data_IF_368939114963
#
_entry.id   IF_368939114963
#
_cell.length_a   1.000
_cell.length_b   1.000
_cell.length_c   1.000
_cell.angle_alpha   90.00
_cell.angle_beta   90.00
_cell.angle_gamma   90.00
#
_symmetry.space_group_name_H-M   'P 1'
#
loop_
_entity.id
_entity.type
_entity.pdbx_description
1 polymer ?
#
# COMPACT_ATOMS: atom_id res chain seq x y z
N UNK A 1 -11.29 9.02 -18.48
CA UNK A 1 -10.85 9.51 -16.74
C UNK A 1 -9.71 9.10 -16.25
N UNK A 2 -9.00 9.92 -17.09
CA UNK A 2 -7.40 9.95 -16.60
C UNK A 2 -6.75 10.98 -16.07
N UNK A 3 -7.02 11.54 -15.05
CA UNK A 3 -6.80 12.71 -14.64
C UNK A 3 -5.52 12.61 -13.45
N UNK A 4 -4.68 13.35 -14.43
CA UNK A 4 -3.31 14.14 -14.00
C UNK A 4 -3.24 14.29 -12.39
N UNK A 5 -2.19 13.87 -11.80
CA UNK A 5 -1.79 14.05 -10.30
C UNK A 5 -2.50 13.72 -9.25
N UNK A 6 -3.50 12.69 -9.01
CA UNK A 6 -4.26 12.40 -7.64
C UNK A 6 -3.56 11.59 -7.30
N UNK A 7 -2.72 12.08 -5.75
CA UNK A 7 -2.42 11.35 -4.81
C UNK A 7 -3.35 11.65 -3.82
N UNK A 8 -3.66 9.91 -3.57
CA UNK A 8 -4.11 10.01 -2.72
C UNK A 8 -4.31 9.94 -1.05
N UNK A 9 -5.11 10.69 -0.40
CA UNK A 9 -4.75 11.02 1.06
C UNK A 9 -4.33 9.64 2.29
N UNK A 10 -3.03 10.70 2.39
CA UNK A 10 -2.16 9.24 3.53
C UNK A 10 -3.13 9.66 4.56
N UNK A 11 -3.10 8.22 5.71
CA UNK A 11 -3.23 8.45 7.29
C UNK A 11 -2.68 9.64 7.60
N UNK A 12 -3.48 10.06 8.46
CA UNK A 12 -2.80 10.98 9.66
C UNK A 12 -1.91 10.29 10.95
N UNK A 13 -2.28 8.60 11.39
CA UNK A 13 -1.35 8.01 11.78
C UNK A 13 -0.06 7.52 11.11
N UNK A 14 0.96 8.43 11.61
CA UNK A 14 2.32 8.31 11.08
C UNK A 14 2.56 6.94 11.32
N UNK A 15 2.07 5.64 12.84
CA UNK A 15 2.47 4.42 12.20
C UNK A 15 2.00 3.54 11.21
N UNK A 16 1.07 3.49 11.04
CA UNK A 16 -0.15 3.34 9.45
C UNK A 16 0.41 4.01 8.20
N UNK A 17 0.52 5.30 8.16
CA UNK A 17 1.51 5.35 7.44
C UNK A 17 2.76 4.77 6.57
N UNK A 18 3.53 5.03 7.90
CA UNK A 18 5.13 4.23 7.81
C UNK A 18 4.72 2.95 7.13
N UNK A 19 3.68 2.18 7.56
CA UNK A 19 3.68 0.33 8.16
C UNK A 19 3.14 0.20 6.12
N UNK A 20 2.35 1.04 5.23
CA UNK A 20 1.65 1.16 4.14
C UNK A 20 2.88 1.78 3.40
N UNK A 21 3.52 2.81 3.69
CA UNK A 21 4.99 2.88 2.36
C UNK A 21 5.88 2.14 3.10
N UNK A 22 6.31 1.04 4.11
CA UNK A 22 7.24 0.34 3.93
C UNK A 22 6.99 -0.90 3.24
N UNK A 23 5.52 -1.02 3.31
CA UNK A 23 5.16 -2.18 2.47
C UNK A 23 5.02 -2.26 1.07
N UNK A 24 4.54 -0.78 0.71
CA UNK A 24 4.51 -0.63 -1.12
C UNK A 24 5.72 -0.69 -1.28
N UNK A 25 7.00 0.05 -0.22
CA UNK A 25 8.58 -0.31 -0.88
C UNK A 25 8.91 -1.51 -1.31
N UNK A 26 8.79 -2.39 -0.26
CA UNK A 26 8.95 -3.88 -0.41
C UNK A 26 8.37 -4.62 -1.18
N UNK A 27 7.02 -4.12 -1.50
CA UNK A 27 5.94 -5.26 -2.52
C UNK A 27 6.75 -4.35 -3.96
N UNK A 28 6.85 -3.16 -3.89
CA UNK A 28 7.66 -2.68 -5.18
C UNK A 28 8.81 -3.36 -6.06
N UNK A 29 9.72 -3.54 -4.41
CA UNK A 29 11.31 -4.38 -4.83
C UNK A 29 10.90 -5.91 -5.31
N UNK A 30 10.35 -6.46 -4.51
CA UNK A 30 10.48 -8.10 -4.13
C UNK A 30 9.18 -9.03 -5.28
N UNK A 31 8.25 -7.66 -5.85
CA UNK A 31 7.45 -8.13 -6.41
C UNK A 31 5.88 -8.35 -5.63
N UNK A 32 4.65 -8.43 -6.22
CA UNK A 32 3.14 -8.57 -5.88
C UNK A 32 2.89 -9.97 -5.08
N UNK A 33 4.10 -10.86 -5.17
CA UNK A 33 3.70 -12.20 -4.25
C UNK A 33 4.16 -11.94 -3.36
N UNK A 34 4.78 -11.13 -2.54
CA UNK A 34 4.87 -10.63 -1.46
C UNK A 34 3.86 -10.01 -0.61
N UNK A 35 3.24 -9.33 -1.66
CA UNK A 35 1.52 -8.76 -1.05
C UNK A 35 0.99 -9.91 -0.55
N UNK A 36 0.47 -10.50 -1.64
CA UNK A 36 -0.16 -11.60 -1.20
C UNK A 36 0.27 -12.65 0.03
N UNK A 37 1.38 -12.16 0.36
CA UNK A 37 1.60 -13.50 1.54
C UNK A 37 1.50 -12.14 3.08
N UNK A 38 1.72 -11.45 2.88
CA UNK A 38 1.55 -10.72 3.53
C UNK A 38 0.27 -9.93 4.08
N UNK A 39 -1.06 -10.30 3.13
CA UNK A 39 -2.06 -10.31 3.21
C UNK A 39 -2.93 -11.41 4.21
N UNK A 40 -2.26 -13.24 3.70
CA UNK A 40 -2.80 -14.11 4.41
C UNK A 40 -2.06 -14.07 5.67
N UNK A 41 -1.14 -13.29 6.24
CA UNK A 41 -0.19 -13.33 6.94
C UNK A 41 -0.45 -12.62 8.41
N UNK A 42 -1.32 -11.04 7.63
CA UNK A 42 -2.49 -10.14 8.42
C UNK A 42 -3.99 -10.25 8.13
N UNK A 43 -4.23 -11.72 7.96
CA UNK A 43 -5.72 -11.93 7.73
C UNK A 43 -6.51 -11.52 9.08
N UNK A 44 -7.54 -10.26 9.52
CA UNK A 44 -7.97 -10.26 10.42
C UNK A 44 -7.55 -8.85 11.07
N UNK A 45 -6.18 -8.43 10.55
CA UNK A 45 -5.30 -7.32 11.61
C UNK A 45 -6.23 -6.16 10.36
N UNK A 46 -6.73 -5.35 11.83
CA UNK A 46 -7.55 -4.18 11.04
C UNK A 46 -6.32 -2.68 10.88
N UNK A 47 -5.32 -3.24 10.92
CA UNK A 47 -4.29 -2.40 10.58
C UNK A 47 -3.74 -2.53 9.23
N UNK A 48 -4.03 -3.74 8.87
CA UNK A 48 -3.51 -4.02 7.59
C UNK A 48 -5.26 -4.00 6.34
N UNK A 49 -6.14 -4.03 7.31
CA UNK A 49 -7.76 -3.56 6.36
C UNK A 49 -7.26 -3.13 4.86
N UNK A 50 -6.32 -2.27 4.71
CA UNK A 50 -6.09 -1.48 3.21
C UNK A 50 -5.65 -2.22 2.78
N UNK A 51 -5.10 -3.89 2.85
CA UNK A 51 -4.96 -4.82 1.45
C UNK A 51 -6.07 -5.39 1.15
N UNK A 52 -7.35 -5.20 2.12
CA UNK A 52 -8.20 -6.27 1.21
C UNK A 52 -9.20 -5.12 0.82
N UNK A 53 -9.03 -3.91 0.58
CA UNK A 53 -10.11 -3.04 0.23
C UNK A 53 -10.62 -1.85 0.92
N UNK A 54 -9.52 -2.09 2.10
CA UNK A 54 -10.20 -0.93 3.74
C UNK A 54 -9.89 0.43 3.35
N UNK A 55 -9.81 1.13 4.17
CA UNK A 55 -9.25 2.59 3.93
C UNK A 55 -7.92 2.44 3.80
N UNK A 56 -7.30 3.26 3.08
CA UNK A 56 -6.13 3.84 2.18
C UNK A 56 -5.93 2.73 1.22
N UNK A 57 -6.51 1.70 0.98
CA UNK A 57 -5.97 1.13 -0.19
C UNK A 57 -5.76 1.59 -1.62
N UNK A 58 -6.26 2.90 -1.88
CA UNK A 58 -5.82 3.58 -3.02
C UNK A 58 -4.49 4.42 -2.58
N UNK A 59 -4.30 4.65 -1.23
CA UNK A 59 -2.76 5.09 -0.80
C UNK A 59 -1.78 4.32 -1.01
N UNK A 60 -2.29 3.16 -0.63
CA UNK A 60 -1.09 2.14 -0.56
C UNK A 60 -0.98 1.59 -2.31
N UNK A 61 -1.51 1.43 -3.36
CA UNK A 61 -1.71 1.23 -4.38
C UNK A 61 -1.19 2.03 -5.04
N UNK A 62 -1.29 3.45 -4.94
CA UNK A 62 -0.49 4.87 -5.34
C UNK A 62 1.20 4.69 -5.16
N UNK A 63 1.30 4.40 -3.99
CA UNK A 63 2.84 4.31 -3.18
C UNK A 63 3.70 2.56 -4.02
N UNK A 64 2.91 1.68 -4.07
CA UNK A 64 3.62 0.84 -4.86
C UNK A 64 3.20 1.01 -6.30
N UNK A 65 2.67 1.64 -6.90
CA UNK A 65 3.03 2.11 -7.84
C UNK A 65 3.84 2.76 -8.52
N UNK A 66 4.02 3.66 -7.49
CA UNK A 66 4.99 4.91 -8.21
C UNK A 66 6.56 4.76 -7.45
N UNK A 67 6.45 3.53 -6.54
CA UNK A 67 7.72 3.21 -6.19
C UNK A 67 8.26 1.49 -7.05
N UNK A 68 7.37 1.08 -7.92
CA UNK A 68 7.79 0.39 -8.67
C UNK A 68 7.94 0.90 -10.15
N UNK A 69 7.87 1.79 -10.53
CA UNK A 69 8.56 2.61 -12.05
C UNK A 69 9.84 3.43 -11.76
N UNK A 70 9.98 3.29 -10.25
CA UNK A 70 11.65 4.13 -9.88
C UNK A 70 12.81 2.80 -10.17
N UNK A 71 12.40 2.25 -11.32
CA UNK A 71 13.92 1.01 -11.35
C UNK A 71 13.69 0.14 -12.29
#
# INVERSE_FOLDING_TARGET
MADDGYRPRAPQDDDLRNAIERLAVFVAKNGPEFEKMTMEKQEGNPKFAFLYGGPFNEYYRFCVGTRSSES
#
